data_IF_800862334357
#
_entry.id   IF_800862334357
#
_cell.length_a   1.000
_cell.length_b   1.000
_cell.length_c   1.000
_cell.angle_alpha   90.00
_cell.angle_beta   90.00
_cell.angle_gamma   90.00
#
_symmetry.space_group_name_H-M   'P 1'
#
loop_
_entity.id
_entity.type
_entity.pdbx_description
1 polymer ?
#
# COMPACT_ATOMS: atom_id res chain seq x y z
N UNK A 1 7.70 -20.07 4.58
CA UNK A 1 9.17 -20.49 4.17
C UNK A 1 9.70 -18.69 4.26
N UNK A 2 10.58 -18.96 5.28
CA UNK A 2 11.45 -17.92 5.42
C UNK A 2 12.44 -17.07 4.32
N UNK A 3 12.48 -16.24 4.15
CA UNK A 3 13.34 -15.77 2.78
C UNK A 3 14.77 -15.65 3.45
N UNK A 4 15.74 -15.65 2.81
CA UNK A 4 17.29 -15.49 3.50
C UNK A 4 17.48 -14.20 3.22
N UNK A 5 18.06 -13.44 4.35
CA UNK A 5 18.94 -12.09 3.95
C UNK A 5 19.09 -11.67 2.60
N UNK A 6 20.30 -13.09 1.97
CA UNK A 6 20.75 -12.80 0.60
C UNK A 6 19.75 -12.77 -0.12
N UNK A 7 18.66 -13.53 -0.28
CA UNK A 7 17.51 -13.29 -1.31
C UNK A 7 17.05 -11.74 -1.97
N UNK A 8 17.67 -10.36 -1.29
CA UNK A 8 17.44 -9.10 -1.65
C UNK A 8 18.84 -8.87 -1.95
N UNK A 9 20.01 -9.62 -2.36
CA UNK A 9 21.30 -8.48 -2.93
C UNK A 9 21.07 -7.91 -4.41
N UNK A 10 20.36 -8.75 -5.01
CA UNK A 10 19.93 -7.47 -6.48
C UNK A 10 19.68 -6.22 -6.56
N UNK A 11 20.78 -5.78 -7.25
CA UNK A 11 20.19 -4.25 -7.70
C UNK A 11 18.54 -4.24 -7.95
N UNK A 12 17.75 -4.50 -8.48
CA UNK A 12 16.73 -4.13 -7.86
C UNK A 12 15.70 -4.15 -6.78
N UNK A 13 16.36 -4.99 -5.71
CA UNK A 13 15.90 -4.04 -4.31
C UNK A 13 16.35 -3.50 -3.94
N UNK A 14 17.17 -2.73 -4.27
CA UNK A 14 18.31 -1.57 -3.73
C UNK A 14 17.59 -0.28 -3.28
N UNK A 15 16.43 -0.16 -3.85
CA UNK A 15 15.68 1.17 -3.94
C UNK A 15 14.67 1.00 -2.43
N UNK A 16 14.69 -0.21 -1.95
CA UNK A 16 13.51 -0.47 -0.75
C UNK A 16 13.96 -1.66 0.14
N UNK A 17 15.41 -2.19 -0.05
CA UNK A 17 15.92 -3.34 0.56
C UNK A 17 15.97 -2.68 2.43
N UNK A 18 16.07 -1.38 2.76
CA UNK A 18 16.82 -1.22 3.99
C UNK A 18 15.51 -1.49 4.69
N UNK A 19 14.52 -0.81 4.03
CA UNK A 19 13.24 -0.36 4.57
C UNK A 19 12.39 -2.29 4.58
N UNK A 20 12.70 -3.06 3.72
CA UNK A 20 12.24 -3.93 3.62
C UNK A 20 13.00 -5.37 4.53
N UNK A 21 14.02 -4.60 4.85
CA UNK A 21 14.95 -5.95 6.16
C UNK A 21 14.91 -5.44 7.60
N UNK A 22 14.41 -4.11 7.35
CA UNK A 22 13.63 -3.83 8.61
C UNK A 22 12.33 -3.95 8.70
N UNK A 23 11.82 -4.28 8.16
CA UNK A 23 10.03 -4.76 8.36
C UNK A 23 10.59 -6.14 8.01
N UNK A 24 11.06 -7.15 7.71
CA UNK A 24 11.44 -8.15 7.95
C UNK A 24 11.70 -8.81 9.36
N UNK A 25 12.63 -7.57 9.88
CA UNK A 25 13.20 -8.64 11.06
C UNK A 25 12.51 -8.22 12.40
N UNK A 26 11.35 -7.41 11.86
CA UNK A 26 10.12 -7.55 13.17
C UNK A 26 9.07 -8.43 13.13
N UNK A 27 9.72 -9.41 13.96
CA UNK A 27 8.64 -10.67 14.18
C UNK A 27 6.85 -10.44 14.69
N UNK A 28 6.41 -9.52 15.38
CA UNK A 28 5.55 -9.15 15.34
C UNK A 28 4.42 -8.17 14.27
N UNK A 29 3.23 -9.31 13.57
CA UNK A 29 2.72 -8.06 12.71
C UNK A 29 2.18 -7.12 12.80
N UNK A 30 1.38 -6.60 13.77
CA UNK A 30 1.46 -5.18 14.74
C UNK A 30 2.69 -4.56 14.84
N UNK A 31 3.62 -5.08 15.13
CA UNK A 31 5.25 -4.08 15.05
C UNK A 31 5.48 -3.98 13.34
N UNK A 32 4.94 -4.26 12.48
CA UNK A 32 5.16 -4.15 11.27
C UNK A 32 4.35 -2.83 10.76
N UNK A 33 2.86 -2.39 11.27
CA UNK A 33 2.35 -1.64 10.96
C UNK A 33 2.19 -0.59 11.46
N UNK A 34 2.91 -0.75 12.77
CA UNK A 34 3.23 0.89 13.50
C UNK A 34 4.46 1.26 12.87
N UNK A 35 5.79 0.41 12.76
CA UNK A 35 6.54 0.67 11.72
C UNK A 35 6.62 1.33 10.70
N UNK A 36 5.59 0.92 9.39
CA UNK A 36 5.09 1.18 8.19
C UNK A 36 4.49 2.70 8.42
N UNK A 37 3.60 2.94 9.56
CA UNK A 37 2.91 4.16 10.11
C UNK A 37 4.12 5.19 10.43
N UNK A 38 4.83 4.98 11.32
CA UNK A 38 5.75 6.35 11.60
C UNK A 38 6.65 6.04 10.35
N UNK A 39 6.80 5.12 9.62
CA UNK A 39 7.66 5.71 8.10
C UNK A 39 6.65 6.69 7.35
N UNK A 40 5.28 6.69 7.43
CA UNK A 40 4.90 7.37 6.33
C UNK A 40 4.63 8.82 7.01
N UNK A 41 4.27 8.96 8.63
CA UNK A 41 4.75 9.89 9.11
C UNK A 41 5.71 10.89 9.14
N UNK A 42 7.11 10.45 9.00
CA UNK A 42 8.46 10.60 8.67
C UNK A 42 8.60 11.64 7.48
N UNK A 43 8.38 10.95 6.52
CA UNK A 43 8.25 10.94 4.87
C UNK A 43 7.31 11.75 4.56
N UNK A 44 5.94 12.31 5.35
CA UNK A 44 4.93 13.01 5.19
C UNK A 44 3.93 12.27 3.67
N UNK A 45 4.04 10.83 3.63
CA UNK A 45 2.99 10.38 2.59
C UNK A 45 1.68 10.96 3.04
N UNK A 46 1.39 11.52 1.55
CA UNK A 46 -0.23 12.07 1.82
C UNK A 46 -0.43 11.38 0.78
N UNK A 47 -1.83 10.96 0.56
CA UNK A 47 -3.07 10.73 -0.93
C UNK A 47 -2.91 11.80 -1.76
N UNK A 48 -3.82 11.62 -2.76
CA UNK A 48 -3.84 12.85 -3.93
C UNK A 48 -4.83 14.08 -3.15
N UNK A 49 -5.79 13.79 -2.10
CA UNK A 49 -6.40 14.33 -1.79
C UNK A 49 -5.83 15.15 0.00
N UNK A 50 -4.33 14.76 0.01
CA UNK A 50 -3.70 15.40 1.06
C UNK A 50 -3.94 14.85 2.74
N UNK A 51 -4.53 13.61 2.80
CA UNK A 51 -4.73 12.84 3.92
C UNK A 51 -3.49 12.38 3.78
N UNK A 52 -3.03 12.09 5.18
CA UNK A 52 -1.79 11.35 5.73
C UNK A 52 -2.16 9.77 5.28
N UNK A 53 -0.96 9.25 4.85
CA UNK A 53 -1.34 7.71 4.42
C UNK A 53 -0.99 6.67 5.96
N UNK A 54 -2.25 5.91 5.90
CA UNK A 54 -2.00 4.94 6.96
C UNK A 54 -2.25 3.51 6.71
N UNK A 55 -1.48 2.66 6.90
CA UNK A 55 -1.59 1.09 7.05
C UNK A 55 -2.29 0.62 8.06
N UNK A 56 -3.34 0.10 7.58
CA UNK A 56 -4.21 -0.70 8.54
C UNK A 56 -4.16 -2.21 8.67
N UNK A 57 -4.38 -2.87 9.40
CA UNK A 57 -4.99 -4.49 9.24
C UNK A 57 -6.44 -4.39 7.71
N UNK A 58 -6.06 -5.24 6.87
CA UNK A 58 -6.95 -5.67 6.06
C UNK A 58 -7.98 -6.16 6.49
N UNK A 59 -7.83 -6.63 7.70
CA UNK A 59 -9.60 -7.09 8.55
C UNK A 59 -10.05 -5.54 8.95
N UNK A 60 -10.29 -4.44 8.58
CA UNK A 60 -10.91 -3.47 9.30
C UNK A 60 -11.10 -2.81 8.06
N UNK A 61 -11.01 -3.15 6.69
CA UNK A 61 -11.30 -2.83 5.54
C UNK A 61 -12.26 -3.79 4.92
N UNK A 62 -13.66 -2.71 4.52
CA UNK A 62 -15.03 -3.46 3.80
C UNK A 62 -14.76 -4.91 2.68
N UNK A 63 -13.64 -4.80 1.92
CA UNK A 63 -13.13 -5.47 0.76
C UNK A 63 -13.82 -4.86 -0.22
N UNK A 64 -13.95 -4.02 -0.24
CA UNK A 64 -14.65 -3.23 -1.60
C UNK A 64 -14.14 -1.75 -1.96
N UNK A 65 -13.65 -1.95 -2.89
CA UNK A 65 -13.46 -0.47 -4.21
C UNK A 65 -11.95 -0.13 -3.09
N UNK A 66 -10.87 -1.02 -2.99
CA UNK A 66 -9.68 -0.44 -2.53
C UNK A 66 -8.84 1.02 -3.13
N UNK A 67 -8.60 0.90 -4.03
CA UNK A 67 -8.30 2.02 -4.08
C UNK A 67 -9.02 3.73 -4.31
N UNK A 68 -10.35 3.46 -4.20
CA UNK A 68 -11.31 4.22 -3.49
C UNK A 68 -11.24 4.45 -1.93
N UNK A 69 -11.54 3.28 -1.22
CA UNK A 69 -11.17 3.86 -0.11
C UNK A 69 -9.80 4.23 0.95
N UNK A 70 -8.67 4.07 -0.27
CA UNK A 70 -7.55 4.92 0.28
C UNK A 70 -7.60 6.22 -0.21
N UNK A 71 -8.18 6.72 -1.58
CA UNK A 71 -8.69 8.04 -1.95
C UNK A 71 -9.42 8.98 -0.48
N UNK A 72 -10.27 8.19 -0.52
CA UNK A 72 -11.21 8.44 0.48
C UNK A 72 -11.00 8.74 2.35
N UNK A 73 -10.18 7.58 2.85
CA UNK A 73 -9.66 7.50 3.99
C UNK A 73 -8.12 7.89 4.34
N UNK A 74 -7.54 7.63 3.01
CA UNK A 74 -5.91 7.74 3.82
C UNK A 74 -5.47 6.38 4.09
N UNK A 75 -6.26 5.53 4.20
CA UNK A 75 -5.96 4.11 4.78
C UNK A 75 -5.73 3.32 3.79
N UNK A 76 -4.70 2.57 3.91
CA UNK A 76 -4.13 1.51 3.06
C UNK A 76 -4.21 -0.03 3.51
N UNK A 77 -5.09 -0.48 3.49
CA UNK A 77 -5.18 -2.19 3.84
C UNK A 77 -4.30 -3.07 3.70
N UNK A 78 -3.50 -3.85 4.92
CA UNK A 78 -2.05 -4.07 4.33
C UNK A 78 -2.68 -5.44 5.01
N UNK A 79 -2.64 -6.79 4.54
CA UNK A 79 -2.06 -8.23 4.92
C UNK A 79 -0.90 -8.57 5.59
N UNK A 80 -1.35 -8.94 7.30
CA UNK A 80 -0.04 -8.84 7.85
C UNK A 80 0.66 -10.43 7.64
N UNK A 81 -0.19 -11.43 7.06
CA UNK A 81 -0.04 -13.11 7.15
C UNK A 81 -0.55 -13.49 5.95
N UNK A 82 -0.58 -14.74 5.44
CA UNK A 82 -1.32 -14.94 4.72
C UNK A 82 -1.00 -15.31 2.95
N UNK A 83 -1.86 -14.83 2.21
CA UNK A 83 -1.90 -15.43 0.92
C UNK A 83 -2.18 -13.63 0.50
N UNK A 84 -0.66 -13.29 -0.27
CA UNK A 84 -1.39 -11.54 -0.58
C UNK A 84 -0.54 -10.79 -0.09
N UNK A 85 0.03 -11.16 1.46
CA UNK A 85 1.09 -10.23 2.56
C UNK A 85 2.16 -9.53 1.70
N UNK A 86 3.08 -10.75 0.43
CA UNK A 86 3.57 -10.38 -0.15
C UNK A 86 3.89 -8.91 -0.95
N UNK A 87 2.69 -8.83 -1.69
CA UNK A 87 1.68 -7.52 -2.79
C UNK A 87 1.77 -6.56 -1.84
N UNK A 88 0.81 -6.84 -0.27
CA UNK A 88 0.69 -5.48 0.35
C UNK A 88 2.03 -5.15 1.00
N UNK A 89 2.84 -5.56 1.34
CA UNK A 89 4.59 -5.30 1.72
C UNK A 89 4.99 -4.39 0.58
N UNK A 90 5.20 -4.81 -0.37
CA UNK A 90 5.36 -4.04 -1.40
C UNK A 90 4.80 -2.73 -1.82
N UNK A 91 3.58 -2.93 -2.00
CA UNK A 91 2.57 -1.99 -2.23
C UNK A 91 2.93 -0.39 -0.93
N UNK A 92 3.13 -1.60 0.18
CA UNK A 92 3.25 -0.10 1.53
C UNK A 92 4.90 0.46 1.22
N UNK A 93 5.74 -0.46 0.72
CA UNK A 93 7.04 0.09 0.76
C UNK A 93 7.20 1.01 -0.21
N UNK A 94 6.20 0.88 -1.86
CA UNK A 94 5.94 2.24 -2.73
C UNK A 94 5.44 2.84 -2.57
N UNK A 95 4.71 3.00 -1.41
CA UNK A 95 4.22 4.16 -0.97
C UNK A 95 5.00 5.15 0.09
N UNK A 96 6.00 4.58 0.65
CA UNK A 96 6.65 5.09 1.53
C UNK A 96 8.04 6.02 0.39
N UNK A 97 8.23 4.92 -0.51
CA UNK A 97 9.34 4.91 -1.47
C UNK A 97 9.56 6.41 -2.29
N UNK A 98 8.02 6.33 -3.05
CA UNK A 98 7.20 7.31 -4.05
C UNK A 98 6.27 7.42 -3.65
N UNK A 99 5.61 8.55 -2.71
CA UNK A 99 4.83 8.70 -1.96
C UNK A 99 3.63 9.87 -3.14
N UNK A 100 4.23 10.59 -3.42
CA UNK A 100 4.01 11.84 -4.87
C UNK A 100 3.09 10.42 -5.98
N UNK A 101 4.00 10.02 -6.73
CA UNK A 101 3.88 8.69 -7.18
C UNK A 101 3.22 8.14 -7.30
N UNK A 102 2.42 7.44 -6.25
CA UNK A 102 1.38 6.32 -5.92
C UNK A 102 0.35 7.15 -5.65
N UNK A 103 0.41 8.23 -4.46
CA UNK A 103 -0.70 8.64 -4.76
C UNK A 103 -1.28 9.23 -6.30
N UNK A 104 -0.51 9.90 -7.19
CA UNK A 104 -1.53 9.85 -8.53
C UNK A 104 -1.96 8.81 -9.30
N UNK A 105 -1.04 7.50 -9.02
CA UNK A 105 -1.51 6.72 -9.35
C UNK A 105 -2.69 6.03 -8.66
N UNK A 106 -3.32 6.07 -7.76
CA UNK A 106 -3.84 5.66 -6.67
C UNK A 106 -5.41 6.89 -7.29
N UNK A 107 -4.92 8.16 -7.73
CA UNK A 107 -6.14 8.75 -8.25
C UNK A 107 -6.68 8.13 -9.44
N UNK A 108 -5.44 8.18 -10.76
CA UNK A 108 -5.53 7.66 -11.78
C UNK A 108 -7.06 6.29 -11.85
N UNK A 109 -6.67 5.15 -10.96
CA UNK A 109 -7.20 4.33 -10.81
C UNK A 109 -8.71 4.31 -10.64
N UNK A 110 -8.73 5.48 -9.52
CA UNK A 110 -10.25 6.00 -8.85
C UNK A 110 -11.14 6.74 -10.34
N UNK A 111 -10.34 7.70 -11.03
CA UNK A 111 -10.75 7.86 -12.27
C UNK A 111 -11.37 7.18 -12.94
N UNK A 112 -10.25 5.97 -13.74
CA UNK A 112 -10.53 5.10 -14.47
C UNK A 112 -11.41 3.99 -13.94
N UNK A 113 -11.74 3.55 -12.73
CA UNK A 113 -13.05 2.90 -11.98
C UNK A 113 -14.43 3.21 -12.15
N UNK A 114 -14.62 5.07 -12.03
CA UNK A 114 -15.83 5.78 -12.33
C UNK A 114 -16.22 6.01 -13.92
N UNK A 115 -15.44 5.87 -14.82
CA UNK A 115 -15.70 5.86 -16.53
C UNK A 115 -16.12 4.61 -16.26
N UNK A 116 -15.34 3.22 -15.97
CA UNK A 116 -16.19 1.87 -16.41
C UNK A 116 -17.59 1.79 -15.82
N UNK A 117 -17.71 2.41 -14.53
CA UNK A 117 -18.98 2.25 -13.89
C UNK A 117 -20.20 3.37 -14.86
N UNK A 118 -19.57 4.08 -15.48
CA UNK A 118 -20.22 4.78 -16.49
C UNK A 118 -20.62 4.13 -17.76
N UNK A 119 -19.41 3.70 -18.53
CA UNK A 119 -19.94 3.18 -19.31
C UNK A 119 -20.92 1.56 -19.50
N UNK A 120 -20.58 1.38 -18.48
CA UNK A 120 -21.42 -0.41 -18.08
C UNK A 120 -23.29 0.30 -18.05
N UNK A 121 -23.51 1.75 -17.52
CA UNK A 121 -24.74 1.78 -16.94
C UNK A 121 -25.34 2.07 -18.09
N UNK A 122 -24.78 2.98 -19.51
CA UNK A 122 -25.22 3.56 -20.64
C UNK A 122 -25.01 2.29 -21.40
N UNK A 123 -24.83 1.07 -21.30
CA UNK A 123 -25.15 -0.24 -22.62
C UNK A 123 -25.97 -1.03 -22.20
N UNK A 124 -26.63 -0.76 -20.43
CA UNK A 124 -27.93 -1.36 -20.20
C UNK A 124 -29.36 -0.90 -20.25
N UNK A 125 -29.29 -0.19 -21.40
CA UNK A 125 -30.66 0.80 -21.79
C UNK A 125 -31.25 0.27 -23.50
#
# INVERSE_FOLDING_TARGET
>A
MALLPNSFEHPWWQAIRSDLLTVLALDKPEARLDWLNEQARERACLNSRGLSIEFIDQAHWSGKAYEAWIDQHGQVPTRLSGKGQWHDLFNALIWLRCPLSKAQLNRAHVKASRIDAAGSATQSG
#
